data_IF_106762172327
#
_entry.id   IF_106762172327
#
_cell.length_a   1.000
_cell.length_b   1.000
_cell.length_c   1.000
_cell.angle_alpha   90.00
_cell.angle_beta   90.00
_cell.angle_gamma   90.00
#
_symmetry.space_group_name_H-M   'P 1'
#
loop_
_entity.id
_entity.type
_entity.pdbx_description
1 polymer ?
#
# COMPACT_ATOMS: atom_id res chain seq x y z
N UNK A 1 -30.07 16.77 19.41
CA UNK A 1 -29.84 15.74 19.36
C UNK A 1 -28.36 15.16 19.53
N UNK A 2 -27.87 14.53 20.95
CA UNK A 2 -26.98 14.68 21.32
C UNK A 2 -26.15 13.33 21.04
N UNK A 3 -24.86 13.60 19.81
CA UNK A 3 -24.18 12.90 19.16
C UNK A 3 -23.23 12.44 20.14
N UNK A 4 -23.02 10.92 20.10
CA UNK A 4 -22.02 10.56 21.12
C UNK A 4 -21.06 10.31 20.59
N UNK A 5 -19.97 11.57 20.92
CA UNK A 5 -18.64 12.24 20.41
C UNK A 5 -17.71 10.61 20.94
N UNK A 6 -17.47 10.03 21.85
CA UNK A 6 -17.12 8.86 22.10
C UNK A 6 -16.67 7.72 20.91
N UNK A 7 -17.82 7.70 20.07
CA UNK A 7 -17.77 6.49 19.16
C UNK A 7 -17.13 7.29 17.87
N UNK A 8 -16.71 7.99 17.88
CA UNK A 8 -15.86 8.33 16.51
C UNK A 8 -14.73 8.70 16.93
N UNK A 9 -13.51 7.76 16.36
CA UNK A 9 -12.10 7.59 16.31
C UNK A 9 -11.48 8.62 15.76
N UNK A 10 -11.49 8.88 14.31
CA UNK A 10 -11.01 9.37 13.83
C UNK A 10 -12.17 9.73 11.95
N UNK A 11 -11.37 10.52 11.10
CA UNK A 11 -11.65 10.86 9.42
C UNK A 11 -10.23 9.55 9.19
N UNK A 12 -10.79 9.02 8.38
CA UNK A 12 -9.85 7.42 7.21
C UNK A 12 -10.03 8.30 5.68
N UNK A 13 -8.79 8.25 5.05
CA UNK A 13 -8.63 8.72 3.83
C UNK A 13 -8.66 7.06 2.76
N UNK A 14 -9.69 6.75 1.86
CA UNK A 14 -8.79 5.78 0.86
C UNK A 14 -8.22 6.22 -0.50
N UNK A 15 -8.09 5.35 -1.13
CA UNK A 15 -7.29 5.76 -2.26
C UNK A 15 -7.38 7.18 -3.29
N UNK A 16 -8.76 6.71 -3.19
CA UNK A 16 -9.35 8.51 -4.43
C UNK A 16 -9.53 9.70 -3.59
N UNK A 17 -9.42 9.76 -2.11
CA UNK A 17 -9.49 10.90 -1.84
C UNK A 17 -7.57 11.55 -1.44
N UNK A 18 -6.86 11.18 -1.76
CA UNK A 18 -5.66 11.64 -2.15
C UNK A 18 -4.93 11.38 -3.36
N UNK A 19 -4.17 12.30 -3.86
CA UNK A 19 -2.78 12.36 -4.77
C UNK A 19 -1.37 11.78 -4.33
N UNK A 20 -0.91 11.52 -4.94
CA UNK A 20 0.92 11.79 -4.64
C UNK A 20 1.54 13.19 -5.28
N UNK A 21 2.24 13.70 -4.50
CA UNK A 21 2.71 15.16 -4.81
C UNK A 21 4.17 15.17 -5.43
N UNK A 22 4.23 15.64 -6.61
CA UNK A 22 5.34 15.01 -7.47
C UNK A 22 6.47 16.11 -7.07
N UNK A 23 7.91 15.07 -6.77
CA UNK A 23 8.70 15.98 -6.12
C UNK A 23 10.13 15.78 -6.85
N UNK A 24 11.38 16.35 -7.09
CA UNK A 24 12.55 16.79 -7.56
C UNK A 24 13.22 15.68 -7.61
N UNK A 25 13.81 14.62 -8.72
CA UNK A 25 14.25 13.55 -8.78
C UNK A 25 15.61 13.09 -9.82
N UNK A 26 16.53 13.25 -9.09
CA UNK A 26 17.66 12.77 -9.95
C UNK A 26 17.66 11.14 -10.75
N UNK A 27 16.22 10.43 -9.98
CA UNK A 27 16.60 8.59 -10.70
C UNK A 27 15.39 9.04 -11.64
N UNK A 28 15.73 7.91 -13.08
CA UNK A 28 14.90 7.10 -14.03
C UNK A 28 14.04 6.25 -13.31
N UNK A 29 12.95 6.06 -13.69
CA UNK A 29 12.08 4.78 -13.37
C UNK A 29 12.64 3.75 -13.28
N UNK A 30 13.04 3.17 -14.21
CA UNK A 30 13.79 2.24 -15.17
C UNK A 30 15.05 1.70 -13.97
N UNK A 31 15.38 2.37 -13.03
CA UNK A 31 16.40 2.55 -12.21
C UNK A 31 16.61 2.56 -10.99
N UNK A 32 14.82 2.62 -10.25
CA UNK A 32 13.97 2.35 -9.04
C UNK A 32 14.60 1.11 -8.04
N UNK A 33 14.94 1.16 -7.46
CA UNK A 33 15.40 -0.66 -6.79
C UNK A 33 13.52 -0.82 -6.10
N UNK A 34 12.60 -1.78 -6.63
CA UNK A 34 11.70 -2.18 -6.26
C UNK A 34 11.44 -3.30 -5.17
N UNK A 35 12.74 -3.75 -4.53
CA UNK A 35 12.55 -4.78 -4.04
C UNK A 35 12.18 -4.60 -2.70
N UNK A 36 11.70 -5.19 -1.35
CA UNK A 36 10.66 -5.01 -0.10
C UNK A 36 10.72 -6.46 0.60
N UNK A 37 10.94 -6.20 1.85
CA UNK A 37 10.84 -6.94 2.48
C UNK A 37 9.18 -7.29 2.67
N UNK A 38 8.48 -8.92 2.52
CA UNK A 38 7.63 -9.57 2.59
C UNK A 38 7.29 -9.58 4.46
N UNK A 39 8.23 -10.58 4.79
CA UNK A 39 8.81 -10.64 5.76
C UNK A 39 9.65 -10.00 6.43
N UNK A 40 10.00 -10.44 8.24
CA UNK A 40 11.07 -10.22 8.48
C UNK A 40 12.59 -11.27 7.99
N UNK A 41 12.44 -12.46 7.12
CA UNK A 41 13.03 -13.04 6.51
C UNK A 41 13.16 -13.74 5.55
N UNK A 42 11.68 -13.01 4.29
CA UNK A 42 11.74 -13.12 3.32
C UNK A 42 11.21 -11.42 2.40
N UNK A 43 12.59 -11.42 1.42
CA UNK A 43 12.76 -10.25 0.21
C UNK A 43 12.02 -11.11 -1.13
N UNK A 44 11.22 -9.96 -1.35
CA UNK A 44 10.36 -9.80 -3.05
C UNK A 44 11.36 -8.91 -3.47
N UNK A 45 11.66 -9.46 -4.78
CA UNK A 45 12.07 -8.65 -6.45
C UNK A 45 11.27 -7.50 -6.26
N UNK A 46 9.81 -7.74 -6.11
CA UNK A 46 8.80 -6.85 -6.92
C UNK A 46 7.46 -6.78 -5.76
N UNK A 47 7.33 -5.62 -5.10
CA UNK A 47 5.97 -5.59 -4.31
C UNK A 47 4.98 -5.94 -4.35
N UNK A 48 4.09 -6.89 -4.49
CA UNK A 48 3.57 -7.99 -5.55
C UNK A 48 3.32 -9.23 -5.07
N UNK A 49 2.17 -9.63 -4.52
CA UNK A 49 1.71 -10.69 -3.78
C UNK A 49 0.26 -10.85 -4.48
N UNK A 50 -0.18 -12.69 -4.81
CA UNK A 50 -0.65 -12.89 -5.12
C UNK A 50 -1.92 -13.22 -4.30
N UNK A 51 -3.67 -12.89 -4.68
CA UNK A 51 -4.36 -13.30 -3.11
C UNK A 51 -4.29 -14.69 -3.11
N UNK A 52 -4.44 -15.34 -1.38
CA UNK A 52 -4.82 -16.20 -1.36
C UNK A 52 -6.42 -16.99 -1.56
N UNK A 53 -7.15 -16.99 -3.11
CA UNK A 53 -8.16 -17.04 -3.48
C UNK A 53 -7.81 -18.32 -3.96
N UNK A 54 -8.76 -18.95 -4.15
CA UNK A 54 -9.47 -20.42 -5.17
C UNK A 54 -9.17 -19.89 -6.70
N UNK A 55 -9.81 -18.98 -6.66
CA UNK A 55 -9.72 -18.71 -7.99
C UNK A 55 -8.51 -17.77 -8.74
N UNK A 56 -7.68 -17.03 -7.79
CA UNK A 56 -6.20 -16.34 -8.08
C UNK A 56 -4.86 -17.19 -8.02
N UNK A 57 -4.62 -17.96 -7.01
CA UNK A 57 -3.57 -18.90 -6.78
C UNK A 57 -3.90 -19.99 -6.41
N UNK A 58 -3.19 -21.12 -7.65
CA UNK A 58 -3.06 -22.11 -7.61
C UNK A 58 -1.75 -22.61 -8.27
N UNK A 59 -0.98 -24.11 -7.92
CA UNK A 59 0.12 -24.97 -7.84
C UNK A 59 0.59 -25.04 -9.03
#
# INVERSE_FOLDING_TARGET
MTAHQNKLVGEGLTYDDVLLVPAYSEVLPREVNIQTKFTRNITLNVPVVSAAMDTVTES
#
